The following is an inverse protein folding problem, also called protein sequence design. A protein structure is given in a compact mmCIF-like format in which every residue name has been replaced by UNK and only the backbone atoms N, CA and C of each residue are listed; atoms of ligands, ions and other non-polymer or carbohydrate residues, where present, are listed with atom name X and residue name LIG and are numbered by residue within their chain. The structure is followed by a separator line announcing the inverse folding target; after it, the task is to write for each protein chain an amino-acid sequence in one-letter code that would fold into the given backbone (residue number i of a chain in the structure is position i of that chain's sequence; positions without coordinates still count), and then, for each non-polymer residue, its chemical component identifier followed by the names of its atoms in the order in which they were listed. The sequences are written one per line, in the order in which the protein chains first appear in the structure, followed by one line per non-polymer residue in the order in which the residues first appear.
data_IF_016758278335
#
_entry.id   IF_016758278335
#
_cell.length_a   1.000
_cell.length_b   1.000
_cell.length_c   1.000
_cell.angle_alpha   90.00
_cell.angle_beta   90.00
_cell.angle_gamma   90.00
#
_symmetry.space_group_name_H-M   'P 1'
#
loop_
_entity.id
_entity.type
_entity.pdbx_description
1 polymer ?
#
# COMPACT_ATOMS: atom_id res chain seq x y z
N UNK A 1 5.55 32.91 43.19
CA UNK A 1 5.53 32.93 41.84
C UNK A 1 6.76 32.06 41.78
N UNK A 2 7.38 30.85 41.59
CA UNK A 2 6.72 30.47 40.38
C UNK A 2 8.44 29.83 39.79
N UNK A 3 8.97 29.08 40.57
CA UNK A 3 10.18 28.34 40.14
C UNK A 3 9.68 27.14 39.61
N UNK A 4 9.36 27.22 38.31
CA UNK A 4 9.01 25.98 37.20
C UNK A 4 9.77 24.62 37.72
N UNK A 5 9.54 23.43 37.35
CA UNK A 5 10.12 22.27 37.27
C UNK A 5 10.61 22.11 36.09
N UNK A 6 10.81 23.03 35.33
CA UNK A 6 12.38 23.37 34.77
C UNK A 6 13.67 22.91 34.87
N UNK A 7 14.09 22.00 34.40
CA UNK A 7 15.79 22.03 34.52
C UNK A 7 16.85 22.65 33.29
N UNK A 8 17.64 23.23 33.05
CA UNK A 8 18.20 23.68 32.27
C UNK A 8 19.66 23.15 32.81
N UNK A 9 20.31 22.20 31.97
CA UNK A 9 21.91 21.88 32.13
C UNK A 9 22.68 21.75 30.72
N UNK A 10 24.01 22.55 30.71
CA UNK A 10 24.30 22.68 29.45
C UNK A 10 23.11 23.25 28.54
N UNK A 11 22.70 22.44 27.44
CA UNK A 11 21.82 23.03 26.51
C UNK A 11 20.52 22.53 26.28
N UNK A 12 20.61 21.57 27.90
CA UNK A 12 19.07 20.75 27.77
C UNK A 12 18.40 21.68 28.53
N UNK A 13 16.84 22.16 28.23
CA UNK A 13 15.87 21.96 28.78
C UNK A 13 14.86 21.16 29.10
N UNK A 14 14.58 20.50 30.13
CA UNK A 14 13.47 19.61 30.45
C UNK A 14 12.69 19.76 31.36
N UNK A 15 11.23 19.00 31.66
CA UNK A 15 10.53 18.80 32.82
C UNK A 15 10.71 17.18 33.25
N UNK A 16 10.93 17.10 34.06
CA UNK A 16 11.07 15.57 34.98
C UNK A 16 10.07 15.16 35.55
N UNK A 17 8.80 15.74 35.65
CA UNK A 17 8.09 15.30 36.51
C UNK A 17 6.76 16.04 36.40
N UNK A 18 6.42 16.63 35.37
CA UNK A 18 4.78 17.58 35.35
C UNK A 18 4.76 16.88 33.89
N UNK A 19 3.45 17.13 33.78
CA UNK A 19 3.32 17.13 31.63
C UNK A 19 3.50 18.50 31.43
N UNK A 20 3.96 18.76 29.58
CA UNK A 20 3.55 20.00 29.44
C UNK A 20 2.35 20.50 28.60
N UNK A 21 2.32 21.08 28.86
CA UNK A 21 0.92 22.29 28.29
C UNK A 21 1.46 22.97 27.49
N UNK A 22 1.27 23.10 25.78
CA UNK A 22 1.44 24.16 25.23
C UNK A 22 -0.03 24.58 24.73
N UNK A 23 -0.35 26.28 24.65
CA UNK A 23 -1.71 26.62 25.08
C UNK A 23 -2.53 26.20 25.75
N UNK A 24 -2.06 25.13 26.80
CA UNK A 24 -3.36 24.41 27.61
C UNK A 24 -2.59 24.53 29.12
N UNK A 25 -2.98 24.62 30.24
CA UNK A 25 -2.62 24.77 31.55
C UNK A 25 -3.27 23.55 32.39
N UNK A 26 -4.01 22.82 31.30
CA UNK A 26 -4.49 21.58 32.23
C UNK A 26 -4.19 20.23 30.96
N UNK A 27 -3.23 19.96 30.63
CA UNK A 27 -2.55 18.95 29.76
C UNK A 27 -3.17 17.53 30.45
N UNK A 28 -4.26 16.64 29.29
CA UNK A 28 -4.32 15.80 29.66
C UNK A 28 -3.61 14.68 29.78
N UNK A 29 -2.35 14.67 28.98
CA UNK A 29 -0.78 13.45 28.51
C UNK A 29 0.39 14.40 28.64
N UNK A 30 1.15 13.55 28.65
CA UNK A 30 2.68 14.13 29.17
C UNK A 30 3.02 15.05 28.25
N UNK A 31 2.59 15.30 27.26
CA UNK A 31 2.66 16.58 26.18
C UNK A 31 1.53 16.88 25.89
N UNK A 32 0.73 17.86 25.85
CA UNK A 32 -0.39 17.92 24.74
C UNK A 32 -0.38 19.52 24.39
N UNK A 33 -0.59 19.94 22.81
CA UNK A 33 -0.30 20.89 22.08
C UNK A 33 -1.67 21.51 21.86
N UNK A 34 -1.98 22.55 22.43
CA UNK A 34 -3.39 23.17 21.84
C UNK A 34 -2.89 24.20 20.76
N UNK A 35 -2.66 23.32 19.33
CA UNK A 35 -2.11 24.27 18.30
C UNK A 35 -1.23 23.33 16.88
N UNK A 36 -0.75 23.87 16.11
CA UNK A 36 0.17 23.09 15.25
C UNK A 36 1.57 23.23 15.65
N UNK A 37 2.30 22.25 15.87
CA UNK A 37 3.68 21.75 15.85
C UNK A 37 4.61 21.93 14.38
N UNK A 38 5.44 22.95 14.35
CA UNK A 38 6.42 23.25 12.92
C UNK A 38 7.72 22.78 13.46
N UNK A 39 8.00 21.53 12.65
CA UNK A 39 9.70 21.31 12.60
C UNK A 39 10.19 21.29 11.55
N UNK A 40 11.72 22.24 11.98
CA UNK A 40 12.08 22.84 11.06
C UNK A 40 13.85 21.71 11.26
N UNK A 41 14.61 21.71 10.60
CA UNK A 41 16.51 21.70 10.70
C UNK A 41 16.53 20.81 9.37
N UNK A 42 17.69 19.71 9.02
CA UNK A 42 17.83 18.84 8.42
C UNK A 42 17.23 17.43 9.37
N UNK A 43 16.39 16.71 8.54
CA UNK A 43 15.73 15.69 9.10
C UNK A 43 15.08 15.64 10.12
N UNK A 44 13.85 16.22 10.84
CA UNK A 44 12.98 16.42 11.38
C UNK A 44 12.30 15.48 11.74
N UNK A 45 12.37 14.42 13.10
CA UNK A 45 11.62 13.52 13.27
C UNK A 45 10.63 13.74 14.39
N UNK A 46 9.32 12.62 14.17
CA UNK A 46 8.97 12.40 15.54
C UNK A 46 8.76 10.91 15.37
N UNK A 47 9.46 10.63 16.58
CA UNK A 47 9.72 8.85 16.85
C UNK A 47 8.85 8.16 17.91
N UNK A 48 8.55 7.31 17.58
CA UNK A 48 7.17 6.43 18.23
C UNK A 48 8.10 4.98 18.20
N UNK A 49 8.49 4.99 19.78
CA UNK A 49 9.16 3.84 19.91
C UNK A 49 8.73 3.01 21.26
N UNK A 50 8.07 1.46 21.06
CA UNK A 50 7.69 0.85 22.57
C UNK A 50 8.63 -0.40 22.66
N UNK A 51 9.28 -0.08 23.71
CA UNK A 51 9.94 -0.94 24.18
C UNK A 51 9.64 -1.78 25.19
N UNK A 52 8.44 -2.43 25.43
CA UNK A 52 8.18 -3.02 26.15
C UNK A 52 8.21 -4.60 25.09
N UNK A 53 8.25 -5.93 25.51
CA UNK A 53 7.77 -6.81 25.05
C UNK A 53 6.21 -7.22 25.08
N UNK A 54 5.79 -6.76 24.14
CA UNK A 54 4.55 -7.55 23.76
C UNK A 54 3.18 -6.70 24.01
N UNK A 55 2.63 -6.00 24.83
CA UNK A 55 1.28 -5.20 25.25
C UNK A 55 1.17 -4.54 24.37
N UNK A 56 1.91 -3.35 24.13
CA UNK A 56 1.70 -1.53 23.52
C UNK A 56 1.92 -1.65 22.19
N UNK A 57 1.85 -0.77 21.46
CA UNK A 57 2.42 0.00 19.72
C UNK A 57 2.23 0.47 20.06
N UNK A 58 3.30 2.08 19.23
CA UNK A 58 2.91 2.74 18.94
C UNK A 58 2.15 3.02 18.21
N UNK A 59 1.29 4.49 18.35
CA UNK A 59 0.29 4.55 17.84
C UNK A 59 0.18 6.48 17.08
N UNK A 60 -0.17 6.40 15.56
CA UNK A 60 -0.73 7.47 15.52
C UNK A 60 -2.21 7.86 15.61
N UNK A 61 -2.91 8.41 16.77
CA UNK A 61 -4.20 7.88 16.65
C UNK A 61 -4.56 9.49 16.13
N UNK A 62 -5.73 9.69 15.07
CA UNK A 62 -6.23 10.65 14.71
C UNK A 62 -7.58 10.42 15.22
N UNK A 63 -8.22 11.26 15.77
CA UNK A 63 -9.73 10.58 16.41
C UNK A 63 -10.25 12.07 16.04
N UNK A 64 -12.01 11.96 15.70
CA UNK A 64 -13.13 13.08 15.78
C UNK A 64 -12.50 14.29 14.81
N UNK A 65 -11.97 13.47 13.62
CA UNK A 65 -11.28 14.47 12.27
C UNK A 65 -11.83 14.11 11.15
N UNK A 66 -12.39 14.63 10.04
CA UNK A 66 -12.85 13.99 8.43
C UNK A 66 -11.93 13.26 7.72
N UNK A 67 -10.44 14.05 7.61
CA UNK A 67 -9.40 13.16 7.30
C UNK A 67 -8.16 13.44 8.01
N UNK A 68 -7.42 12.81 7.84
CA UNK A 68 -5.50 13.18 7.85
C UNK A 68 -5.34 13.33 6.60
N UNK A 69 -4.48 14.27 6.65
CA UNK A 69 -4.34 14.89 5.21
C UNK A 69 -2.43 14.82 5.38
N UNK A 70 -1.83 14.26 4.53
CA UNK A 70 -0.26 14.43 3.95
C UNK A 70 -0.04 14.79 2.82
N UNK A 71 0.43 16.06 2.57
CA UNK A 71 0.76 16.90 1.32
C UNK A 71 2.00 17.47 1.59
N UNK A 72 2.36 17.53 0.35
CA UNK A 72 3.93 18.47 0.22
C UNK A 72 3.73 19.80 -0.75
N UNK A 73 4.70 20.23 -1.45
CA UNK A 73 4.61 21.25 -2.05
C UNK A 73 4.59 21.06 -3.60
N UNK A 74 4.13 21.87 -4.49
CA UNK A 74 3.65 21.72 -5.46
C UNK A 74 4.95 22.37 -6.84
N UNK A 75 5.58 22.52 -6.03
CA UNK A 75 7.47 23.27 -7.12
C UNK A 75 8.16 21.79 -7.17
N UNK A 76 7.94 20.25 -6.86
CA UNK A 76 9.01 19.49 -7.01
C UNK A 76 8.10 18.38 -7.04
N UNK A 77 9.08 17.11 -7.40
CA UNK A 77 8.16 15.73 -7.27
C UNK A 77 8.92 15.33 -5.93
N UNK A 78 8.05 14.74 -5.05
CA UNK A 78 8.03 14.03 -3.77
C UNK A 78 7.31 13.02 -3.50
N UNK A 79 8.28 12.62 -2.63
CA UNK A 79 7.80 11.07 -2.20
C UNK A 79 6.93 11.52 -0.67
N UNK A 80 5.44 11.58 -0.63
CA UNK A 80 4.54 11.96 0.47
C UNK A 80 5.05 10.96 1.61
N UNK A 81 4.80 9.99 1.30
CA UNK A 81 4.78 8.88 2.34
C UNK A 81 5.56 7.70 1.45
N UNK A 82 7.11 7.31 2.33
CA UNK A 82 8.09 6.11 1.89
C UNK A 82 7.93 5.16 3.27
N UNK A 83 7.16 3.94 3.24
CA UNK A 83 7.28 2.89 3.96
C UNK A 83 9.13 1.95 3.77
N UNK A 84 9.60 2.21 4.85
CA UNK A 84 10.92 1.13 5.17
C UNK A 84 11.00 0.88 6.42
N UNK A 85 11.42 -0.29 6.39
CA UNK A 85 11.78 -1.11 7.81
C UNK A 85 13.05 -0.46 8.09
N UNK A 86 14.06 0.05 7.56
CA UNK A 86 14.91 1.20 7.62
C UNK A 86 15.12 2.08 6.99
N UNK A 87 15.56 3.24 7.03
CA UNK A 87 16.15 4.29 6.44
C UNK A 87 17.34 4.20 6.18
N UNK A 88 17.43 3.34 5.37
CA UNK A 88 19.22 2.72 4.77
C UNK A 88 19.04 1.97 3.68
N UNK A 89 20.19 2.65 2.59
CA UNK A 89 20.38 1.14 1.28
C UNK A 89 20.22 -0.01 1.22
N UNK A 90 20.61 -1.08 2.10
CA UNK A 90 19.95 -2.75 2.41
C UNK A 90 19.13 -2.35 3.62
N UNK A 91 18.02 -3.53 2.96
CA UNK A 91 17.05 -3.56 4.45
C UNK A 91 16.66 -5.45 4.78
N UNK A 92 16.80 -5.90 5.96
CA UNK A 92 16.53 -7.19 5.65
C UNK A 92 15.04 -7.79 6.00
N UNK A 93 13.96 -6.90 6.11
CA UNK A 93 12.80 -6.94 6.02
C UNK A 93 11.81 -6.02 5.11
N UNK A 94 10.83 -6.25 5.08
CA UNK A 94 10.29 -5.68 4.34
C UNK A 94 9.30 -4.21 5.35
N UNK A 95 8.60 -3.40 4.22
CA UNK A 95 7.55 -2.48 5.33
C UNK A 95 6.76 -2.96 4.07
N UNK A 96 5.27 -2.91 5.26
CA UNK A 96 3.86 -3.03 4.46
C UNK A 96 2.81 -1.78 5.04
N UNK A 97 2.00 -1.50 3.88
CA UNK A 97 0.75 -1.10 4.31
C UNK A 97 -0.16 -1.58 4.01
N UNK A 98 -1.07 -1.53 5.78
CA UNK A 98 -2.28 -2.31 5.79
C UNK A 98 -3.43 -1.46 5.65
N UNK A 99 -4.68 -1.22 4.73
CA UNK A 99 -5.54 -1.02 4.94
C UNK A 99 -6.96 -2.03 5.91
N UNK A 100 -7.33 -2.18 7.26
CA UNK A 100 -7.78 -2.94 7.94
C UNK A 100 -9.51 -2.49 7.82
N UNK A 101 -10.21 -3.46 7.23
CA UNK A 101 -11.81 -3.31 7.27
C UNK A 101 -11.61 -3.72 8.78
N UNK A 102 -13.69 -3.43 8.79
CA UNK A 102 -14.42 -3.72 9.54
C UNK A 102 -13.79 -5.46 10.03
N UNK A 103 -13.41 -5.64 11.82
CA UNK A 103 -13.64 -7.14 12.34
C UNK A 103 -14.10 -7.17 13.12
N UNK A 104 -14.60 -8.40 14.05
CA UNK A 104 -15.07 -8.66 15.52
C UNK A 104 -14.50 -9.36 15.97
N UNK A 105 -13.21 -9.87 15.83
CA UNK A 105 -12.82 -10.64 16.65
C UNK A 105 -10.87 -11.23 16.52
N UNK A 106 -10.46 -10.75 15.16
CA UNK A 106 -9.88 -10.89 14.23
C UNK A 106 -8.82 -10.03 13.96
N UNK A 107 -7.40 -9.98 14.06
CA UNK A 107 -6.86 -8.61 13.21
C UNK A 107 -6.29 -8.83 11.48
N UNK A 108 -7.17 -10.14 11.02
CA UNK A 108 -7.09 -10.32 9.87
C UNK A 108 -7.85 -9.85 8.68
N UNK A 109 -8.47 -9.24 8.77
CA UNK A 109 -9.26 -8.33 7.52
C UNK A 109 -8.70 -7.18 6.71
N UNK A 110 -7.91 -7.66 5.98
CA UNK A 110 -6.74 -6.33 5.41
C UNK A 110 -6.79 -6.42 3.75
N UNK A 111 -6.22 -5.11 3.26
CA UNK A 111 -5.68 -5.04 1.75
C UNK A 111 -4.32 -4.75 2.61
N UNK A 112 -3.50 -5.58 1.34
CA UNK A 112 -1.70 -5.05 1.77
C UNK A 112 -1.31 -4.98 1.42
N UNK A 113 -0.12 -3.69 0.82
CA UNK A 113 0.51 -3.69 -0.33
C UNK A 113 2.00 -3.65 0.25
N UNK A 114 2.96 -4.35 -0.81
CA UNK A 114 3.72 -4.58 0.02
C UNK A 114 4.93 -5.10 -1.24
N UNK A 115 6.66 -4.88 -0.96
CA UNK A 115 7.43 -5.47 -1.86
C UNK A 115 8.27 -6.22 -0.76
N UNK A 116 8.80 -7.24 -1.66
CA UNK A 116 9.30 -8.14 -0.92
C UNK A 116 10.84 -8.32 -1.31
N UNK A 117 11.11 -7.33 -2.18
CA UNK A 117 12.43 -7.61 -3.01
C UNK A 117 13.10 -7.81 -4.44
N UNK A 118 11.84 -8.68 -4.12
CA UNK A 118 11.85 -9.66 -5.55
C UNK A 118 10.35 -9.02 -6.56
N UNK A 119 9.40 -8.74 -5.98
CA UNK A 119 7.95 -8.62 -6.52
C UNK A 119 7.56 -7.21 -5.60
N UNK A 120 6.55 -6.57 -6.38
CA UNK A 120 5.37 -5.71 -5.74
C UNK A 120 4.45 -6.45 -5.89
N UNK A 121 3.39 -6.61 -4.56
CA UNK A 121 2.09 -7.40 -4.59
C UNK A 121 0.78 -6.63 -3.58
N UNK A 122 -0.18 -6.83 -4.01
CA UNK A 122 -1.55 -6.76 -3.98
C UNK A 122 -2.06 -7.42 -3.05
N UNK A 123 -2.32 -7.88 -1.54
CA UNK A 123 -2.79 -9.40 -0.90
C UNK A 123 -3.92 -8.90 -0.27
N UNK A 124 -5.12 -10.03 0.13
CA UNK A 124 -6.22 -9.76 0.82
C UNK A 124 -5.84 -10.44 1.68
N UNK A 125 -6.09 -10.71 3.16
CA UNK A 125 -6.04 -11.92 3.97
C UNK A 125 -7.34 -12.53 3.91
N UNK A 126 -8.60 -12.23 3.62
CA UNK A 126 -10.05 -12.62 3.16
C UNK A 126 -10.40 -11.81 2.55
N UNK A 127 -11.32 -12.65 1.37
CA UNK A 127 -11.86 -11.68 0.18
C UNK A 127 -11.53 -11.79 -0.94
N UNK A 128 -12.05 -11.08 -2.27
CA UNK A 128 -11.52 -10.74 -3.70
C UNK A 128 -10.65 -9.59 -3.41
N UNK A 129 -9.62 -9.21 -4.44
CA UNK A 129 -9.60 -8.19 -4.99
C UNK A 129 -10.62 -7.43 -5.71
N UNK A 130 -10.89 -6.51 -5.80
CA UNK A 130 -12.21 -5.79 -6.97
C UNK A 130 -11.40 -4.95 -7.51
N UNK A 131 -11.26 -4.55 -8.80
CA UNK A 131 -10.96 -3.56 -9.59
C UNK A 131 -12.23 -3.16 -10.46
N UNK A 132 -12.80 -1.63 -10.12
CA UNK A 132 -13.37 -1.15 -10.52
C UNK A 132 -13.44 0.26 -11.22
N UNK A 133 -12.47 0.54 -12.08
CA UNK A 133 -12.44 1.89 -12.51
C UNK A 133 -13.26 2.20 -13.50
N UNK A 134 -13.49 3.27 -13.57
CA UNK A 134 -14.69 4.10 -14.46
C UNK A 134 -14.50 3.61 -15.76
N UNK A 135 -13.75 3.45 -16.04
CA UNK A 135 -13.12 2.99 -17.65
C UNK A 135 -12.35 1.61 -17.95
N UNK A 136 -11.09 1.31 -17.96
CA UNK A 136 -10.70 -0.10 -18.51
C UNK A 136 -9.74 -0.21 -17.05
N UNK A 137 -9.13 -1.50 -17.28
CA UNK A 137 -8.17 -2.25 -16.47
C UNK A 137 -6.74 -2.48 -17.96
N UNK A 138 -5.48 -1.39 -17.50
CA UNK A 138 -4.66 -1.82 -18.82
C UNK A 138 -3.67 -2.81 -18.02
N UNK A 139 -2.78 -3.65 -18.82
CA UNK A 139 -1.41 -4.54 -18.12
C UNK A 139 -0.38 -4.33 -19.34
N UNK A 140 0.62 -3.69 -18.98
CA UNK A 140 1.47 -3.35 -20.18
C UNK A 140 0.76 -2.22 -20.75
N UNK A 141 -0.01 -1.12 -20.94
CA UNK A 141 -0.62 -0.26 -22.03
C UNK A 141 -0.83 0.74 -20.89
N UNK A 142 -0.56 1.87 -21.48
CA UNK A 142 -1.37 3.05 -20.44
C UNK A 142 -2.86 3.59 -21.40
N UNK A 143 -2.78 2.98 -22.49
CA UNK A 143 -4.35 3.25 -23.40
C UNK A 143 -4.97 2.35 -23.43
N UNK A 144 -5.44 1.62 -22.60
CA UNK A 144 -6.86 0.68 -22.78
C UNK A 144 -7.64 0.46 -24.05
N UNK A 145 -7.84 -0.18 -24.72
CA UNK A 145 -8.91 -0.61 -25.59
C UNK A 145 -10.09 -0.88 -25.49
N UNK A 146 -9.77 -1.70 -24.38
CA UNK A 146 -11.40 -2.51 -23.92
C UNK A 146 -11.43 -2.70 -22.26
N UNK A 147 -12.51 -3.26 -21.37
CA UNK A 147 -12.55 -3.28 -20.31
C UNK A 147 -11.10 -3.63 -19.51
N UNK A 148 -10.56 -5.13 -20.02
CA UNK A 148 -9.30 -5.48 -19.99
C UNK A 148 -8.42 -5.21 -21.27
N UNK A 149 -7.08 -4.71 -21.22
CA UNK A 149 -6.30 -4.94 -21.95
C UNK A 149 -4.74 -5.09 -22.02
N UNK A 150 -4.39 -5.93 -22.29
CA UNK A 150 -3.14 -7.12 -22.38
C UNK A 150 -2.73 -6.37 -23.64
N UNK A 151 -1.45 -5.87 -23.27
CA UNK A 151 0.02 -5.75 -24.09
C UNK A 151 1.23 -6.53 -24.06
N UNK A 152 0.45 -7.97 -23.94
CA UNK A 152 1.57 -9.18 -23.63
C UNK A 152 0.85 -10.27 -24.08
N UNK A 153 1.34 -11.46 -23.56
CA UNK A 153 0.79 -12.62 -23.26
C UNK A 153 -0.25 -12.76 -22.25
N UNK A 154 -1.31 -13.29 -22.15
CA UNK A 154 -2.15 -13.91 -21.23
C UNK A 154 -2.03 -15.41 -20.82
N UNK A 155 -1.61 -15.16 -19.76
CA UNK A 155 -1.55 -16.96 -19.27
C UNK A 155 -2.62 -17.45 -18.51
N UNK A 156 -3.54 -18.16 -18.61
CA UNK A 156 -5.30 -18.49 -17.90
C UNK A 156 -4.53 -20.01 -17.75
N UNK A 157 -4.31 -20.40 -16.91
CA UNK A 157 -4.50 -21.84 -15.85
C UNK A 157 -5.26 -22.56 -16.19
N UNK A 158 -6.33 -22.07 -16.08
CA UNK A 158 -8.03 -22.52 -16.09
C UNK A 158 -8.89 -22.45 -17.27
N UNK A 159 -9.64 -22.66 -16.80
CA UNK A 159 -10.89 -21.86 -18.20
C UNK A 159 -10.69 -20.88 -18.19
N UNK A 160 -10.71 -20.37 -19.63
CA UNK A 160 -11.41 -19.35 -19.89
C UNK A 160 -12.99 -19.28 -20.48
N UNK A 161 -13.60 -18.89 -19.64
CA UNK A 161 -15.18 -19.06 -20.01
C UNK A 161 -15.23 -17.86 -20.73
N UNK A 162 -15.91 -17.70 -21.83
CA UNK A 162 -16.49 -16.83 -22.66
C UNK A 162 -17.89 -16.84 -22.66
N UNK A 163 -19.32 -15.66 -22.13
CA UNK A 163 -19.99 -15.71 -21.68
C UNK A 163 -21.40 -16.03 -23.57
N UNK A 164 -20.18 -15.18 -24.61
CA UNK A 164 -20.75 -15.15 -25.82
C UNK A 164 -20.05 -16.28 -26.20
N UNK A 165 -19.49 -17.11 -26.48
CA UNK A 165 -18.83 -17.79 -27.15
C UNK A 165 -17.87 -17.12 -27.93
N UNK A 166 -17.27 -16.32 -28.16
CA UNK A 166 -16.64 -15.30 -28.94
C UNK A 166 -15.49 -15.38 -28.63
N UNK A 167 -14.54 -15.36 -29.35
CA UNK A 167 -13.08 -15.08 -29.33
C UNK A 167 -12.87 -14.50 -30.82
N UNK A 168 -12.54 -12.92 -30.57
CA UNK A 168 -12.18 -11.93 -31.96
C UNK A 168 -10.89 -12.07 -32.06
N UNK A 169 -10.78 -12.17 -33.61
CA UNK A 169 -9.30 -12.26 -33.85
C UNK A 169 -8.84 -13.87 -33.65
N UNK A 170 -9.55 -14.85 -33.20
CA UNK A 170 -9.00 -16.19 -33.36
C UNK A 170 -8.45 -16.76 -34.47
N UNK A 171 -7.31 -17.08 -34.32
CA UNK A 171 -6.59 -17.93 -35.72
C UNK A 171 -6.71 -19.14 -35.78
N UNK A 172 -6.83 -19.54 -36.54
CA UNK A 172 -6.93 -21.19 -36.81
C UNK A 172 -5.88 -21.23 -38.18
N UNK A 173 -4.78 -21.70 -37.90
CA UNK A 173 -4.03 -21.85 -39.07
C UNK A 173 -4.14 -23.26 -39.82
N UNK A 174 -4.77 -23.14 -41.38
CA UNK A 174 -5.15 -24.06 -42.03
C UNK A 174 -3.99 -24.86 -42.94
N UNK A 175 -3.52 -25.73 -42.37
CA UNK A 175 -2.78 -26.87 -43.18
C UNK A 175 -2.82 -27.07 -44.60
N UNK A 176 -2.36 -27.15 -45.39
CA UNK A 176 -2.51 -27.96 -46.30
C UNK A 176 -2.26 -29.62 -46.50
N UNK A 177 -1.38 -29.83 -45.51
CA UNK A 177 -0.97 -31.00 -45.05
C UNK A 177 -0.69 -31.20 -43.67
N UNK A 178 -0.71 -32.51 -43.07
CA UNK A 178 -0.76 -32.90 -41.69
C UNK A 178 0.70 -32.71 -41.08
N UNK A 179 0.76 -32.12 -39.97
CA UNK A 179 1.86 -31.94 -39.09
C UNK A 179 2.78 -33.16 -39.38
N UNK A 180 4.29 -33.21 -38.91
CA UNK A 180 5.19 -33.64 -39.05
C UNK A 180 4.97 -35.10 -37.80
N UNK A 181 4.29 -34.36 -36.85
CA UNK A 181 3.85 -35.60 -35.69
C UNK A 181 2.88 -34.91 -35.08
N UNK A 182 1.18 -35.39 -35.34
CA UNK A 182 -0.29 -34.91 -34.88
C UNK A 182 0.10 -35.30 -33.73
N UNK A 183 -0.57 -34.90 -32.48
CA UNK A 183 -1.00 -34.93 -30.83
C UNK A 183 -2.15 -35.29 -30.37
N UNK A 184 -2.41 -36.57 -30.04
CA UNK A 184 -3.56 -36.52 -29.59
C UNK A 184 -4.57 -35.52 -28.98
N UNK A 185 -5.76 -35.18 -29.62
CA UNK A 185 -6.53 -33.30 -28.92
C UNK A 185 -6.00 -32.41 -29.92
N UNK A 186 -5.48 -32.69 -31.18
CA UNK A 186 -5.78 -31.75 -32.19
C UNK A 186 -6.97 -31.57 -32.94
N UNK A 187 -7.23 -30.39 -33.51
CA UNK A 187 -8.86 -30.52 -34.51
C UNK A 187 -8.35 -29.74 -35.86
N UNK A 188 -8.96 -30.80 -36.44
CA UNK A 188 -8.81 -30.88 -37.95
C UNK A 188 -9.91 -30.41 -39.14
N UNK A 189 -9.61 -29.09 -39.44
CA UNK A 189 -11.06 -28.31 -40.32
C UNK A 189 -10.65 -28.59 -41.03
N UNK A 190 -10.80 -29.63 -42.17
CA UNK A 190 -11.04 -29.62 -43.47
C UNK A 190 -12.01 -28.67 -44.43
N UNK A 191 -11.64 -28.10 -45.46
CA UNK A 191 -12.78 -27.21 -46.15
C UNK A 191 -12.87 -28.02 -47.76
N UNK A 192 -12.28 -28.76 -47.82
CA UNK A 192 -12.40 -29.38 -49.27
C UNK A 192 -13.40 -30.40 -48.99
N UNK A 193 -14.27 -30.37 -50.61
CA UNK A 193 -15.11 -31.74 -50.79
C UNK A 193 -14.62 -32.69 -51.58
#
# INVERSE_FOLDING_TARGET
MGGGNWYRTGNYIYNLSDSIGIGTYIPSEKLQVNGSIYLKENYPKIIFRDADVGGTKPTLLIEKNDRLVVCGSDDEEEIFLGLYSTFQKTRQSDANLKIYGKSTNTWGNYLELRHDGSDGKIITDIGDIILEPETNVGIGTSQPEALLDVNGDACIRGNLDMKQNQAKNFVIENRTDDPENPVVGQMWIRIDL
#
